data_IF_516825982933
#
_entry.id   IF_516825982933
#
_cell.length_a   1.000
_cell.length_b   1.000
_cell.length_c   1.000
_cell.angle_alpha   90.00
_cell.angle_beta   90.00
_cell.angle_gamma   90.00
#
_symmetry.space_group_name_H-M   'P 1'
#
loop_
_entity.id
_entity.type
_entity.pdbx_description
1 polymer ?
#
# COMPACT_ATOMS: atom_id res chain seq x y z
N UNK A 1 52.45 -22.10 26.92
CA UNK A 1 51.12 -21.62 27.30
C UNK A 1 50.72 -20.30 26.46
N UNK A 2 50.31 -20.56 25.20
CA UNK A 2 50.37 -19.63 24.26
C UNK A 2 48.96 -19.46 24.61
N UNK A 3 48.07 -17.83 24.85
CA UNK A 3 46.85 -17.57 25.06
C UNK A 3 46.50 -17.88 23.21
N UNK A 4 45.97 -18.28 22.88
CA UNK A 4 44.94 -18.40 21.55
C UNK A 4 43.97 -17.29 22.04
N UNK A 5 44.16 -15.81 21.67
CA UNK A 5 43.15 -15.38 21.90
C UNK A 5 42.08 -15.16 20.61
N UNK A 6 40.74 -15.74 20.60
CA UNK A 6 39.85 -15.59 19.71
C UNK A 6 39.78 -14.39 18.49
N UNK A 7 40.31 -14.15 17.37
CA UNK A 7 40.07 -12.65 16.86
C UNK A 7 38.62 -12.29 16.82
N UNK A 8 38.50 -11.03 17.39
CA UNK A 8 37.09 -10.20 17.49
C UNK A 8 36.67 -10.04 16.51
N UNK A 9 37.26 -10.27 14.92
CA UNK A 9 36.13 -10.41 13.97
C UNK A 9 35.27 -11.60 13.57
N UNK A 10 35.51 -12.71 14.10
CA UNK A 10 34.29 -13.59 13.83
C UNK A 10 33.00 -13.55 14.59
N UNK A 11 33.07 -12.61 15.79
CA UNK A 11 31.79 -13.01 16.05
C UNK A 11 31.07 -11.20 15.67
N UNK A 12 32.36 -10.60 15.88
CA UNK A 12 31.25 -9.12 14.63
C UNK A 12 30.67 -9.82 13.49
N UNK A 13 31.36 -11.10 12.90
CA UNK A 13 31.00 -11.05 11.30
C UNK A 13 29.76 -11.73 11.36
N UNK A 14 29.41 -12.82 11.98
CA UNK A 14 28.72 -13.48 12.57
C UNK A 14 27.02 -12.54 12.95
N UNK A 15 27.23 -11.69 13.87
CA UNK A 15 26.13 -11.22 14.67
C UNK A 15 25.53 -9.93 13.17
N UNK A 16 26.48 -9.36 12.78
CA UNK A 16 26.30 -8.44 11.40
C UNK A 16 25.88 -9.45 10.60
N UNK A 17 25.92 -10.84 9.57
CA UNK A 17 25.11 -11.51 8.72
C UNK A 17 24.06 -11.47 9.40
N UNK A 18 23.97 -12.08 10.64
CA UNK A 18 22.84 -12.34 11.26
C UNK A 18 21.42 -10.98 11.12
N UNK A 19 22.10 -10.18 11.76
CA UNK A 19 21.56 -8.96 11.23
C UNK A 19 21.19 -8.73 9.96
N UNK A 20 21.78 -8.86 9.00
CA UNK A 20 21.23 -8.64 7.55
C UNK A 20 20.09 -10.05 7.22
N UNK A 21 20.11 -11.13 8.01
CA UNK A 21 18.81 -11.72 7.46
C UNK A 21 17.38 -10.86 8.38
N UNK A 22 17.59 -10.36 9.94
CA UNK A 22 16.56 -9.45 10.41
C UNK A 22 16.22 -8.89 9.21
N UNK A 23 17.56 -7.83 8.95
CA UNK A 23 17.01 -6.80 8.13
C UNK A 23 15.69 -6.98 6.79
N UNK A 24 16.43 -8.46 6.37
CA UNK A 24 15.67 -8.86 5.07
C UNK A 24 14.69 -9.25 5.17
N UNK A 25 14.27 -9.62 6.45
CA UNK A 25 12.89 -10.14 7.25
C UNK A 25 11.74 -9.19 6.99
N UNK A 26 12.32 -7.91 7.40
CA UNK A 26 11.65 -6.79 7.91
C UNK A 26 11.23 -6.05 6.56
N UNK A 27 12.35 -6.24 6.17
CA UNK A 27 11.99 -5.65 4.45
C UNK A 27 11.06 -6.50 3.64
N UNK A 28 10.92 -7.71 3.77
CA UNK A 28 10.14 -8.12 3.38
C UNK A 28 8.39 -8.17 3.42
N UNK A 29 8.61 -8.07 5.01
CA UNK A 29 7.30 -7.56 5.67
C UNK A 29 6.58 -6.16 5.17
N UNK A 30 7.93 -5.27 4.96
CA UNK A 30 7.29 -3.74 4.72
C UNK A 30 6.84 -4.13 3.54
N UNK A 31 7.12 -4.64 2.16
CA UNK A 31 6.58 -4.50 0.74
C UNK A 31 5.63 -5.27 0.85
N UNK A 32 5.41 -5.88 1.49
CA UNK A 32 3.87 -6.54 1.41
C UNK A 32 2.66 -5.59 1.56
N UNK A 33 2.13 -4.84 0.84
CA UNK A 33 1.14 -3.77 1.08
C UNK A 33 -0.34 -4.16 1.63
N UNK A 34 -0.42 -5.36 1.60
CA UNK A 34 -1.92 -5.56 2.54
C UNK A 34 -2.26 -5.48 3.81
N UNK A 35 -0.90 -6.81 4.53
CA UNK A 35 -0.69 -6.98 5.86
C UNK A 35 0.68 -7.01 6.27
N UNK A 36 0.64 -5.56 7.32
CA UNK A 36 2.69 -5.83 7.82
C UNK A 36 2.79 -6.72 8.80
N UNK A 37 2.25 -8.05 8.20
CA UNK A 37 2.33 -9.54 8.99
C UNK A 37 3.11 -10.35 7.87
N UNK A 38 3.65 -10.38 8.15
CA UNK A 38 4.78 -12.54 7.33
C UNK A 38 4.98 -13.29 8.16
N UNK A 39 4.95 -14.17 7.55
CA UNK A 39 5.04 -15.56 8.13
C UNK A 39 5.89 -16.42 7.36
N UNK A 40 7.27 -16.46 8.10
CA UNK A 40 8.17 -16.89 7.59
C UNK A 40 8.55 -18.42 7.88
N UNK A 41 8.99 -19.45 7.08
CA UNK A 41 9.10 -20.60 7.50
C UNK A 41 9.90 -21.24 8.63
N UNK A 42 10.45 -22.11 9.56
CA UNK A 42 11.74 -22.42 9.99
C UNK A 42 12.67 -23.28 8.54
N UNK A 43 11.90 -23.87 7.51
CA UNK A 43 12.75 -24.31 6.98
C UNK A 43 13.44 -23.32 5.87
N UNK A 44 13.15 -21.90 5.62
CA UNK A 44 13.87 -20.48 5.25
C UNK A 44 14.40 -20.26 6.29
N UNK A 45 14.16 -19.79 7.35
CA UNK A 45 15.28 -19.54 8.10
C UNK A 45 16.76 -20.40 8.78
N UNK A 46 16.14 -21.77 8.17
CA UNK A 46 17.58 -23.32 8.38
C UNK A 46 18.25 -22.92 6.61
N UNK A 47 17.44 -22.41 5.80
CA UNK A 47 18.35 -22.20 4.58
C UNK A 47 19.20 -21.04 4.32
N UNK A 48 18.87 -19.95 4.74
CA UNK A 48 19.54 -19.01 5.12
C UNK A 48 20.74 -18.84 5.62
N UNK A 49 20.47 -19.70 6.60
CA UNK A 49 22.11 -19.56 7.96
C UNK A 49 22.80 -20.66 6.99
N UNK A 50 21.85 -21.75 6.66
CA UNK A 50 22.82 -22.57 6.09
C UNK A 50 23.63 -22.25 4.64
N UNK A 51 23.39 -21.43 4.01
CA UNK A 51 24.05 -20.62 3.15
C UNK A 51 25.11 -19.95 3.89
N UNK A 52 24.93 -19.45 5.22
CA UNK A 52 26.12 -18.32 6.05
C UNK A 52 27.09 -19.64 6.76
N UNK A 53 26.45 -20.41 6.62
CA UNK A 53 27.68 -21.99 7.40
C UNK A 53 27.31 -21.68 9.13
N UNK A 54 26.01 -21.12 9.26
CA UNK A 54 25.23 -20.67 10.82
C UNK A 54 24.16 -22.05 11.38
N UNK A 55 24.21 -21.46 12.31
CA UNK A 55 23.01 -22.64 13.22
C UNK A 55 21.96 -21.44 13.86
N UNK A 56 21.89 -20.21 14.13
CA UNK A 56 21.73 -19.91 15.21
C UNK A 56 19.89 -19.25 14.97
N UNK A 57 18.98 -20.20 14.73
CA UNK A 57 17.72 -19.63 14.47
C UNK A 57 16.91 -18.86 15.92
N UNK A 58 17.45 -19.46 16.87
CA UNK A 58 16.61 -18.41 17.86
C UNK A 58 17.36 -17.20 18.22
N UNK A 59 18.42 -17.29 17.92
CA UNK A 59 19.12 -15.43 18.08
C UNK A 59 18.09 -14.69 16.49
N UNK A 60 18.07 -15.65 15.97
CA UNK A 60 16.98 -14.67 14.55
C UNK A 60 15.88 -14.06 15.54
N UNK A 61 15.25 -15.07 15.57
CA UNK A 61 13.93 -14.62 16.86
C UNK A 61 13.81 -13.96 17.52
N UNK A 62 14.65 -13.79 18.57
CA UNK A 62 15.29 -13.25 19.51
C UNK A 62 15.42 -11.48 19.11
N UNK A 63 15.80 -11.41 18.09
CA UNK A 63 16.23 -9.96 17.58
C UNK A 63 15.01 -9.20 16.29
N UNK A 64 14.51 -10.39 15.65
CA UNK A 64 13.36 -9.72 15.32
C UNK A 64 12.17 -9.15 16.55
N UNK A 65 12.30 -10.10 17.58
CA UNK A 65 11.58 -9.50 18.90
C UNK A 65 11.81 -8.07 19.26
N UNK A 66 13.12 -8.00 19.28
CA UNK A 66 13.36 -6.79 20.10
C UNK A 66 13.48 -5.88 19.32
N UNK A 67 13.28 -5.67 17.80
CA UNK A 67 13.66 -4.73 16.62
C UNK A 67 12.55 -4.09 17.06
N UNK A 68 12.49 -2.26 17.14
CA UNK A 68 11.70 -1.41 17.08
C UNK A 68 10.53 -1.13 16.40
N UNK A 69 11.14 -1.73 15.05
CA UNK A 69 9.79 -2.07 13.71
C UNK A 69 8.97 -3.41 14.02
N UNK A 70 8.96 -4.45 15.03
CA UNK A 70 8.04 -5.58 15.12
C UNK A 70 7.28 -5.09 16.40
N UNK A 71 5.70 -5.19 16.37
CA UNK A 71 5.03 -5.23 16.79
C UNK A 71 4.66 -6.39 17.99
N UNK A 72 5.17 -7.29 17.33
CA UNK A 72 4.30 -9.12 17.96
C UNK A 72 5.21 -9.59 17.02
N UNK A 73 5.66 -10.66 17.17
CA UNK A 73 6.70 -11.87 17.05
C UNK A 73 5.59 -13.14 17.95
N UNK A 74 5.00 -14.12 16.76
CA UNK A 74 4.20 -15.59 17.18
C UNK A 74 5.23 -16.40 16.76
N UNK A 75 5.94 -17.39 17.86
CA UNK A 75 6.86 -18.49 17.28
C UNK A 75 5.69 -20.02 17.47
N UNK A 76 5.30 -20.48 16.58
CA UNK A 76 4.56 -21.51 16.06
C UNK A 76 5.45 -22.49 15.64
N UNK A 77 5.25 -24.17 15.42
CA UNK A 77 6.05 -25.30 15.48
C UNK A 77 6.77 -25.02 14.33
N UNK A 78 6.05 -24.56 13.15
CA UNK A 78 6.07 -24.81 11.74
C UNK A 78 6.65 -23.39 11.07
N UNK A 79 6.20 -22.39 11.72
CA UNK A 79 6.21 -20.54 11.40
C UNK A 79 6.33 -20.21 12.10
N UNK A 80 7.11 -18.78 11.78
CA UNK A 80 7.07 -17.87 12.57
C UNK A 80 6.78 -16.35 12.10
N UNK A 81 5.38 -15.60 12.77
CA UNK A 81 4.50 -14.59 12.01
C UNK A 81 4.77 -13.63 12.84
N UNK A 82 5.49 -12.24 12.21
CA UNK A 82 5.82 -11.04 12.08
C UNK A 82 4.66 -10.37 12.09
N UNK A 83 4.72 -9.51 13.36
CA UNK A 83 3.36 -8.14 12.96
C UNK A 83 4.82 -6.92 13.20
N UNK A 84 4.78 -5.84 11.82
CA UNK A 84 5.74 -5.09 11.65
C UNK A 84 4.76 -3.57 12.66
N UNK A 85 5.04 -2.25 13.53
CA UNK A 85 4.79 -1.40 13.69
C UNK A 85 3.89 -0.38 12.60
N UNK A 86 3.17 0.34 13.10
CA UNK A 86 2.99 1.29 11.93
C UNK A 86 3.44 2.40 11.72
N UNK A 87 4.40 2.57 12.68
CA UNK A 87 5.67 3.36 12.51
C UNK A 87 6.98 3.20 12.00
N UNK A 88 7.24 1.68 11.79
CA UNK A 88 7.97 1.40 10.98
C UNK A 88 7.74 1.41 9.65
N UNK A 89 6.09 0.65 9.12
CA UNK A 89 5.61 0.84 8.07
C UNK A 89 5.07 2.38 6.85
N UNK A 90 5.70 3.48 7.97
CA UNK A 90 5.47 4.67 7.47
C UNK A 90 6.90 4.98 7.04
N UNK A 91 7.92 4.55 8.12
CA UNK A 91 8.98 5.21 7.73
C UNK A 91 9.68 4.55 6.92
N UNK A 92 9.81 3.44 6.28
CA UNK A 92 9.92 2.44 5.18
C UNK A 92 9.54 2.93 3.63
N UNK A 93 7.94 3.14 4.05
CA UNK A 93 7.34 3.84 2.97
C UNK A 93 7.57 5.52 2.61
N UNK A 94 7.99 6.18 3.63
CA UNK A 94 8.83 7.49 3.44
C UNK A 94 10.10 7.60 2.55
N UNK A 95 11.20 6.33 3.05
CA UNK A 95 12.56 6.50 2.93
C UNK A 95 12.32 6.02 1.52
N UNK A 96 11.60 4.83 0.75
CA UNK A 96 11.49 4.20 -0.29
C UNK A 96 10.70 5.43 -1.26
N UNK A 97 10.01 5.93 -0.71
CA UNK A 97 9.06 6.83 -2.04
C UNK A 97 10.12 7.48 -2.51
N UNK A 98 10.02 7.50 -4.39
CA UNK A 98 10.46 8.78 -5.37
C UNK A 98 9.24 9.40 -5.11
N UNK A 99 9.82 11.14 -5.22
CA UNK A 99 9.25 12.25 -5.06
C UNK A 99 9.27 12.79 -6.58
N UNK A 100 8.15 12.69 -7.50
CA UNK A 100 7.87 12.81 -9.06
C UNK A 100 8.02 14.48 -9.22
N UNK A 101 8.51 14.79 -10.34
CA UNK A 101 8.23 16.15 -10.96
C UNK A 101 7.53 16.13 -11.99
N UNK A 102 6.29 17.50 -12.35
CA UNK A 102 5.21 17.23 -13.04
C UNK A 102 5.76 16.41 -14.75
N UNK A 103 6.85 16.90 -14.60
CA UNK A 103 7.89 16.34 -16.38
C UNK A 103 7.36 15.15 -16.34
N UNK A 104 7.68 14.45 -15.40
CA UNK A 104 7.78 12.91 -15.26
C UNK A 104 6.63 12.49 -15.13
N UNK A 105 5.94 13.18 -14.24
CA UNK A 105 4.29 12.57 -14.28
C UNK A 105 3.32 12.81 -15.85
N UNK A 106 3.93 13.34 -16.32
CA UNK A 106 3.47 13.67 -17.96
C UNK A 106 3.70 13.44 -18.74
N UNK A 107 5.01 12.64 -18.45
CA UNK A 107 5.57 11.64 -19.25
C UNK A 107 5.11 10.07 -19.57
N UNK A 108 4.67 9.78 -17.93
CA UNK A 108 4.08 8.67 -17.56
C UNK A 108 2.95 8.36 -18.22
N UNK A 109 1.69 9.75 -18.32
CA UNK A 109 0.69 9.57 -18.06
C UNK A 109 0.40 9.65 -19.81
N UNK A 110 1.83 10.07 -20.62
CA UNK A 110 1.26 10.08 -22.12
C UNK A 110 1.65 8.75 -22.84
N UNK A 111 2.47 8.61 -21.79
CA UNK A 111 3.01 6.37 -22.46
C UNK A 111 1.73 5.94 -21.93
N UNK A 112 1.23 5.94 -20.60
CA UNK A 112 -0.46 5.19 -20.23
C UNK A 112 -1.23 5.17 -21.26
N UNK A 113 -1.13 7.02 -22.06
CA UNK A 113 -2.33 6.91 -22.75
C UNK A 113 -2.47 5.98 -23.64
N UNK A 114 -0.81 6.00 -24.18
CA UNK A 114 -0.86 5.05 -25.29
C UNK A 114 -1.10 3.61 -25.38
N UNK A 115 -1.06 3.55 -24.07
CA UNK A 115 -1.16 2.23 -23.30
C UNK A 115 -2.50 1.35 -23.04
N UNK A 116 -3.58 2.47 -22.91
CA UNK A 116 -4.82 2.36 -22.49
C UNK A 116 -4.89 2.30 -23.90
N UNK A 117 -4.53 2.87 -25.38
CA UNK A 117 -5.01 2.75 -26.62
C UNK A 117 -4.49 1.65 -27.58
N UNK A 118 -3.64 0.81 -26.90
CA UNK A 118 -3.16 -0.47 -27.49
C UNK A 118 -2.15 -0.02 -28.54
N UNK A 119 -1.55 1.00 -28.46
CA UNK A 119 -0.98 1.89 -29.64
C UNK A 119 0.60 1.41 -28.89
N UNK A 120 1.08 0.86 -28.14
CA UNK A 120 2.25 0.36 -27.38
C UNK A 120 2.49 1.57 -25.83
N UNK A 121 3.56 2.04 -25.13
CA UNK A 121 3.42 2.48 -24.63
C UNK A 121 3.38 1.23 -22.93
N UNK A 122 2.99 2.04 -21.70
CA UNK A 122 3.17 1.21 -20.37
C UNK A 122 2.14 1.60 -19.78
N UNK A 123 1.65 0.84 -18.84
CA UNK A 123 0.77 1.11 -18.00
C UNK A 123 1.41 1.96 -16.87
N UNK A 124 0.80 2.87 -16.52
CA UNK A 124 1.42 4.06 -15.28
C UNK A 124 1.48 2.94 -13.95
N UNK A 125 2.47 3.35 -13.35
CA UNK A 125 2.74 2.68 -11.94
C UNK A 125 3.71 3.67 -11.71
N UNK A 126 2.78 4.12 -10.40
CA UNK A 126 2.93 5.22 -9.03
C UNK A 126 3.41 4.56 -7.46
N UNK A 127 3.48 3.24 -7.43
CA UNK A 127 3.91 2.70 -6.81
C UNK A 127 5.32 3.57 -5.67
N UNK A 128 4.90 3.49 -4.55
CA UNK A 128 5.65 4.24 -3.14
C UNK A 128 6.17 5.71 -4.79
N UNK A 129 5.31 6.25 -5.09
CA UNK A 129 5.49 7.45 -5.55
C UNK A 129 4.58 8.49 -4.82
N UNK A 130 5.79 9.64 -4.98
CA UNK A 130 5.19 10.96 -3.84
C UNK A 130 5.07 11.94 -5.13
N UNK A 131 3.29 12.32 -5.01
CA UNK A 131 3.52 13.72 -5.85
C UNK A 131 3.02 14.92 -4.93
N UNK A 132 3.65 16.15 -5.12
CA UNK A 132 3.06 17.02 -4.40
C UNK A 132 2.47 18.03 -5.23
N UNK A 133 1.74 19.52 -4.63
CA UNK A 133 1.49 20.43 -4.85
C UNK A 133 0.79 20.59 -6.62
N UNK A 134 0.86 19.27 -7.18
CA UNK A 134 0.40 19.46 -8.67
C UNK A 134 -1.26 19.57 -9.10
N UNK A 135 -1.61 19.82 -10.32
CA UNK A 135 -2.57 19.96 -11.24
C UNK A 135 -2.68 18.45 -12.35
N UNK A 136 -3.57 18.25 -11.89
CA UNK A 136 -4.28 16.79 -12.75
C UNK A 136 -5.46 16.67 -13.46
N UNK A 137 -5.83 17.90 -13.93
CA UNK A 137 -7.43 18.35 -13.80
C UNK A 137 -7.43 17.35 -15.55
N UNK A 138 -8.54 16.79 -15.75
CA UNK A 138 -8.51 16.10 -16.87
C UNK A 138 -7.88 15.30 -17.69
N UNK A 139 -6.97 14.03 -16.60
CA UNK A 139 -6.04 13.49 -16.85
C UNK A 139 -6.96 12.20 -16.90
N UNK A 140 -6.67 11.11 -17.60
CA UNK A 140 -7.42 9.37 -17.94
C UNK A 140 -5.88 8.86 -17.14
N UNK A 141 -5.97 8.25 -16.24
CA UNK A 141 -5.16 7.06 -15.82
C UNK A 141 -5.55 5.70 -15.61
N UNK A 142 -7.19 5.45 -15.38
CA UNK A 142 -7.83 4.43 -15.90
C UNK A 142 -6.37 3.21 -15.39
N UNK A 143 -6.83 2.17 -14.74
CA UNK A 143 -6.20 0.68 -14.58
C UNK A 143 -4.78 0.86 -13.59
N UNK A 144 -4.41 2.36 -13.57
CA UNK A 144 -3.16 2.57 -12.65
C UNK A 144 -2.72 2.13 -11.63
N UNK A 145 -1.63 1.99 -11.19
CA UNK A 145 -0.86 1.61 -9.75
C UNK A 145 -0.55 2.46 -9.27
N UNK A 146 -1.19 2.86 -8.45
CA UNK A 146 -0.58 4.03 -6.89
C UNK A 146 -0.68 3.32 -5.49
N UNK A 147 -0.05 1.78 -5.30
CA UNK A 147 0.12 1.16 -4.14
C UNK A 147 1.42 2.00 -3.20
N UNK A 148 1.04 2.24 -2.41
CA UNK A 148 1.65 2.88 -1.40
C UNK A 148 1.67 4.51 -1.75
N UNK A 149 1.86 4.78 -2.42
CA UNK A 149 1.97 6.29 -2.59
C UNK A 149 1.15 7.40 -2.16
N UNK A 150 2.03 8.33 -1.84
CA UNK A 150 1.77 9.74 -1.12
C UNK A 150 1.62 11.05 -2.37
N UNK A 151 -0.04 11.59 -1.72
CA UNK A 151 -0.27 12.26 -3.13
C UNK A 151 -0.86 13.44 -1.97
N UNK A 152 -0.05 14.75 -1.93
CA UNK A 152 -0.36 15.59 -1.30
C UNK A 152 -0.48 17.12 -2.34
N UNK A 153 -2.16 17.58 -1.26
CA UNK A 153 -2.52 18.99 -2.42
C UNK A 153 -2.43 19.06 -3.53
N UNK A 154 -2.88 17.54 -4.62
CA UNK A 154 -3.39 17.44 -5.60
C UNK A 154 -4.59 18.15 -5.85
N UNK A 155 -4.59 19.16 -6.98
CA UNK A 155 -5.82 18.80 -7.87
C UNK A 155 -6.54 17.78 -8.78
N UNK A 156 -7.06 17.17 -8.60
CA UNK A 156 -7.49 16.04 -9.48
C UNK A 156 -8.83 16.22 -10.08
N UNK A 157 -9.21 17.45 -9.76
CA UNK A 157 -10.60 17.57 -10.35
C UNK A 157 -10.97 17.15 -11.64
N UNK A 158 -11.86 16.44 -12.65
CA UNK A 158 -12.71 16.15 -13.47
C UNK A 158 -11.86 15.19 -13.84
N UNK A 159 -10.84 14.43 -13.44
CA UNK A 159 -9.84 12.95 -13.79
C UNK A 159 -10.35 11.71 -14.04
N UNK A 160 -9.98 10.91 -14.50
CA UNK A 160 -10.56 9.38 -14.41
C UNK A 160 -9.52 8.16 -14.06
N UNK A 161 -9.70 7.87 -13.24
CA UNK A 161 -8.77 7.00 -12.64
C UNK A 161 -9.84 5.57 -11.89
N UNK A 162 -10.63 5.29 -12.92
CA UNK A 162 -11.41 3.87 -12.90
C UNK A 162 -10.23 2.45 -12.83
N UNK A 163 -10.88 1.40 -11.97
CA UNK A 163 -10.23 0.11 -11.80
C UNK A 163 -8.82 0.32 -11.41
N UNK A 164 -8.45 1.58 -10.90
CA UNK A 164 -7.01 1.97 -10.21
C UNK A 164 -6.25 0.93 -8.76
N UNK A 165 -5.42 0.76 -8.35
CA UNK A 165 -5.52 0.28 -7.35
C UNK A 165 -4.45 1.38 -6.56
N UNK A 166 -5.08 1.50 -5.55
CA UNK A 166 -4.82 2.53 -4.20
C UNK A 166 -4.19 1.85 -3.10
N UNK A 167 -4.28 1.04 -2.79
CA UNK A 167 -4.24 0.16 -1.70
C UNK A 167 -2.81 0.77 -0.81
N UNK A 168 -3.07 0.74 0.47
CA UNK A 168 -2.10 1.90 1.27
C UNK A 168 -1.69 3.15 0.73
N UNK A 169 -2.43 3.89 -0.12
CA UNK A 169 -1.98 4.98 -0.83
C UNK A 169 -2.40 6.12 0.57
N UNK A 170 -1.90 7.04 0.57
CA UNK A 170 -2.22 7.90 1.37
C UNK A 170 -2.52 9.44 0.30
N UNK A 171 -3.83 10.06 0.89
CA UNK A 171 -4.54 11.49 -0.17
C UNK A 171 -4.26 12.51 0.96
N UNK A 172 -3.72 13.77 1.28
CA UNK A 172 -3.57 15.01 2.39
C UNK A 172 -3.69 15.65 1.41
N UNK A 173 -5.13 16.65 2.00
CA UNK A 173 -5.21 17.53 1.55
C UNK A 173 -5.60 17.81 -0.35
N UNK A 174 -6.41 16.91 -0.57
CA UNK A 174 -6.26 16.67 -2.37
C UNK A 174 -7.62 17.65 -3.01
N UNK A 175 -8.13 17.74 -3.72
CA UNK A 175 -9.44 18.40 -4.12
C UNK A 175 -9.17 17.09 -5.61
N UNK A 176 -10.39 16.16 -5.35
CA UNK A 176 -10.70 15.19 -5.43
C UNK A 176 -12.32 14.90 -6.26
N UNK A 177 -12.31 16.53 -6.26
CA UNK A 177 -14.68 16.89 -6.59
C UNK A 177 -14.57 16.53 -7.65
N UNK A 178 -15.53 15.79 -8.09
CA UNK A 178 -16.03 15.13 -9.16
C UNK A 178 -15.26 14.63 -10.19
N UNK A 179 -14.70 13.63 -9.41
CA UNK A 179 -13.38 12.61 -10.22
C UNK A 179 -14.12 11.44 -10.27
N UNK A 180 -13.69 10.22 -11.49
CA UNK A 180 -14.08 9.38 -11.53
C UNK A 180 -13.37 8.35 -11.36
N UNK A 181 -13.37 7.51 -9.89
CA UNK A 181 -12.80 6.85 -9.25
C UNK A 181 -13.51 5.43 -8.91
N UNK A 182 -14.45 4.79 -9.90
CA UNK A 182 -15.33 3.71 -9.88
C UNK A 182 -14.10 2.42 -9.98
N UNK A 183 -14.70 1.59 -9.25
CA UNK A 183 -14.44 0.41 -9.16
C UNK A 183 -12.68 0.21 -8.37
N UNK A 184 -12.17 1.33 -8.00
CA UNK A 184 -10.87 1.57 -7.24
C UNK A 184 -10.35 0.48 -6.29
N UNK A 185 -9.49 -0.48 -5.79
CA UNK A 185 -8.92 -0.72 -4.83
C UNK A 185 -8.76 0.21 -3.46
N UNK A 186 -9.62 0.57 -2.22
CA UNK A 186 -8.12 1.53 -1.79
C UNK A 186 -7.96 0.96 -0.22
N UNK A 187 -7.70 -0.41 -0.44
CA UNK A 187 -7.51 -1.38 0.92
C UNK A 187 -6.35 -0.06 1.49
N UNK A 188 -6.75 0.00 3.11
CA UNK A 188 -5.84 0.71 3.97
C UNK A 188 -5.54 1.62 3.80
N UNK A 189 -6.30 2.75 2.54
CA UNK A 189 -6.07 3.70 2.10
C UNK A 189 -6.39 4.47 3.33
N UNK A 190 -5.41 5.60 3.09
CA UNK A 190 -5.60 6.85 4.28
C UNK A 190 -6.24 8.50 3.24
N UNK A 191 -6.94 8.59 3.53
CA UNK A 191 -7.54 9.99 3.15
C UNK A 191 -7.78 10.91 3.93
N UNK A 192 -6.99 12.33 3.95
CA UNK A 192 -6.81 13.14 5.37
C UNK A 192 -7.05 14.55 4.88
N UNK A 193 -8.17 15.61 5.05
CA UNK A 193 -8.38 16.88 4.74
C UNK A 193 -8.83 16.97 3.30
N UNK A 194 -8.89 15.73 2.73
CA UNK A 194 -9.87 15.64 1.11
C UNK A 194 -11.03 16.43 1.15
N UNK A 195 -11.06 16.93 -0.35
CA UNK A 195 -12.62 17.23 -0.74
C UNK A 195 -12.50 15.86 -1.62
N UNK A 196 -13.42 15.61 -1.78
CA UNK A 196 -14.15 14.34 -2.68
C UNK A 196 -15.86 14.84 -3.43
N UNK A 197 -16.28 15.98 -3.09
CA UNK A 197 -17.69 16.28 -3.42
C UNK A 197 -17.86 15.54 -4.81
N UNK A 198 -19.16 14.61 -5.15
CA UNK A 198 -19.65 14.80 -6.57
C UNK A 198 -18.58 13.70 -6.87
N UNK A 199 -17.60 12.71 -6.07
CA UNK A 199 -17.29 11.95 -6.62
C UNK A 199 -17.09 10.33 -6.92
N UNK A 200 -17.35 9.71 -7.83
CA UNK A 200 -17.92 8.63 -8.22
C UNK A 200 -16.59 7.27 -7.94
N UNK A 201 -17.45 6.74 -6.32
CA UNK A 201 -16.58 5.73 -5.80
C UNK A 201 -17.28 4.45 -5.88
N UNK A 202 -18.17 4.85 -6.64
CA UNK A 202 -18.83 3.31 -6.71
C UNK A 202 -18.19 1.78 -6.84
N UNK A 203 -18.64 0.45 -6.30
CA UNK A 203 -17.96 -0.33 -6.09
C UNK A 203 -16.41 -0.44 -5.92
N UNK A 204 -16.46 0.43 -5.42
CA UNK A 204 -14.57 0.63 -4.71
C UNK A 204 -14.59 -0.53 -3.51
N UNK A 205 -13.10 -1.08 -3.49
CA UNK A 205 -13.17 -1.40 -2.20
C UNK A 205 -12.41 -0.74 -0.98
N UNK A 206 -13.01 -0.27 -0.01
CA UNK A 206 -12.49 0.60 1.07
C UNK A 206 -11.80 -0.03 3.04
N UNK A 207 -11.91 -1.37 2.29
CA UNK A 207 -11.68 -2.55 3.40
C UNK A 207 -10.52 -1.85 4.54
N UNK A 208 -10.73 -1.83 5.60
CA UNK A 208 -9.34 -1.26 6.44
C UNK A 208 -9.17 0.47 6.18
N UNK A 209 -9.78 1.32 5.40
CA UNK A 209 -9.29 2.77 4.70
C UNK A 209 -9.59 3.58 5.71
N UNK A 210 -9.08 4.76 6.21
CA UNK A 210 -9.30 5.86 6.64
C UNK A 210 -9.64 7.06 6.28
N UNK A 211 -11.12 7.83 6.18
CA UNK A 211 -11.22 9.12 5.84
C UNK A 211 -11.60 9.77 7.02
N UNK A 212 -10.56 10.95 6.89
CA UNK A 212 -10.04 11.90 8.26
C UNK A 212 -10.43 13.07 7.67
N UNK A 213 -11.41 14.02 7.90
CA UNK A 213 -11.99 15.29 8.26
C UNK A 213 -11.95 15.42 6.57
N UNK A 214 -12.73 14.20 5.68
CA UNK A 214 -12.99 14.93 4.38
C UNK A 214 -14.28 15.45 4.24
N UNK A 215 -14.37 15.48 2.96
CA UNK A 215 -15.78 15.91 2.61
C UNK A 215 -16.08 14.89 1.69
N UNK A 216 -17.29 14.51 1.62
CA UNK A 216 -17.76 13.06 0.79
C UNK A 216 -19.24 13.98 0.16
N UNK A 217 -19.70 15.25 0.24
CA UNK A 217 -20.98 15.61 0.02
C UNK A 217 -21.03 14.88 -1.36
N UNK A 218 -22.24 14.60 -1.61
CA UNK A 218 -23.00 14.33 -2.98
C UNK A 218 -22.55 13.16 -3.59
N UNK A 219 -21.35 12.30 -2.80
CA UNK A 219 -20.43 11.40 -3.57
C UNK A 219 -21.21 10.61 -3.94
N UNK A 220 -20.75 9.36 -4.97
CA UNK A 220 -21.62 8.24 -5.27
C UNK A 220 -20.55 6.87 -4.27
N UNK A 221 -21.07 6.41 -3.62
CA UNK A 221 -20.13 5.39 -2.94
C UNK A 221 -20.94 4.07 -2.59
N UNK A 222 -22.23 3.75 -3.75
CA UNK A 222 -22.74 2.67 -3.85
C UNK A 222 -22.01 1.30 -4.25
N UNK A 223 -22.14 0.23 -3.31
CA UNK A 223 -21.94 -1.11 -3.46
C UNK A 223 -20.03 -1.11 -3.39
N UNK A 224 -20.46 0.13 -2.19
CA UNK A 224 -18.46 -0.16 -1.51
C UNK A 224 -18.68 -1.21 -0.84
N UNK A 225 -17.43 -1.82 -0.70
CA UNK A 225 -16.66 -2.66 0.70
C UNK A 225 -16.23 -1.48 1.83
N UNK A 226 -16.81 -1.39 2.82
CA UNK A 226 -16.19 -0.68 3.98
C UNK A 226 -15.72 -1.53 5.27
N UNK A 227 -15.37 -2.91 4.74
CA UNK A 227 -14.76 -3.61 6.03
C UNK A 227 -13.89 -2.59 7.10
N UNK A 228 -13.86 -2.56 8.05
CA UNK A 228 -13.24 -1.61 8.64
C UNK A 228 -12.82 -0.65 8.64
N UNK A 229 -13.88 -0.19 7.23
CA UNK A 229 -13.67 1.29 7.42
C UNK A 229 -13.69 2.53 8.62
N UNK A 230 -13.27 3.32 8.66
CA UNK A 230 -13.15 4.34 9.83
C UNK A 230 -13.03 5.50 9.51
N UNK A 231 -14.63 6.29 9.97
CA UNK A 231 -14.42 7.69 9.37
C UNK A 231 -14.66 8.76 10.59
N UNK A 232 -13.91 9.76 10.46
CA UNK A 232 -13.31 10.76 11.60
C UNK A 232 -13.90 12.20 10.71
N UNK A 233 -14.78 12.73 11.69
CA UNK A 233 -15.33 14.25 10.62
C UNK A 233 -15.68 14.71 9.98
N UNK A 234 -15.98 13.47 8.84
CA UNK A 234 -16.39 13.35 7.45
C UNK A 234 -17.67 13.75 7.04
N UNK A 235 -17.99 14.42 6.46
CA UNK A 235 -18.96 14.50 5.75
C UNK A 235 -19.68 14.30 5.02
N UNK A 236 -20.73 13.05 5.05
CA UNK A 236 -21.28 12.16 4.53
C UNK A 236 -22.94 12.99 4.09
N UNK A 237 -22.78 14.05 4.12
CA UNK A 237 -24.36 14.71 3.59
C UNK A 237 -24.75 14.35 2.02
N UNK A 238 -25.57 13.65 2.07
CA UNK A 238 -26.42 13.75 0.35
C UNK A 238 -25.37 12.65 -0.41
N UNK A 239 -24.59 12.14 0.36
CA UNK A 239 -24.00 10.99 -0.40
C UNK A 239 -24.41 9.50 -0.52
N UNK A 240 -24.64 9.27 -1.74
CA UNK A 240 -24.76 8.07 -2.35
C UNK A 240 -24.30 6.52 -1.21
N UNK A 241 -24.68 6.12 -0.40
CA UNK A 241 -24.33 5.06 0.13
C UNK A 241 -25.04 3.46 0.52
N UNK A 242 -25.42 3.33 -0.41
CA UNK A 242 -26.34 2.29 -0.72
C UNK A 242 -25.78 0.96 -1.19
N UNK A 243 -26.47 -0.23 -0.43
CA UNK A 243 -25.74 -1.63 -1.32
C UNK A 243 -24.31 -2.11 -0.70
N UNK A 244 -24.00 -1.02 0.54
CA UNK A 244 -22.68 -1.83 1.10
C UNK A 244 -22.45 -2.81 1.19
N UNK A 245 -21.17 -3.75 0.80
CA UNK A 245 -20.89 -5.24 1.06
C UNK A 245 -20.11 -5.62 1.62
N UNK A 246 -19.54 -6.37 1.79
CA UNK A 246 -18.10 -7.39 2.62
C UNK A 246 -17.38 -7.40 1.36
N UNK A 247 -16.07 -7.57 2.21
CA UNK A 247 -14.75 -7.65 1.43
C UNK A 247 -14.76 -8.79 0.18
N UNK A 248 -15.27 -10.00 0.06
CA UNK A 248 -15.51 -10.52 -0.71
C UNK A 248 -16.25 -10.99 -1.50
N UNK A 249 -16.98 -10.25 -1.42
CA UNK A 249 -18.11 -9.66 -1.98
C UNK A 249 -17.66 -8.49 -3.12
N UNK A 250 -16.91 -7.42 -2.64
CA UNK A 250 -16.33 -6.64 -3.64
C UNK A 250 -14.89 -7.22 -4.39
N UNK A 251 -14.04 -7.91 -3.97
CA UNK A 251 -13.47 -8.39 -4.94
C UNK A 251 -13.80 -9.37 -5.98
N UNK A 252 -15.02 -10.04 -5.89
CA UNK A 252 -15.91 -10.63 -6.63
C UNK A 252 -16.54 -9.69 -8.11
N UNK A 253 -16.94 -8.46 -7.72
CA UNK A 253 -17.17 -7.28 -8.45
C UNK A 253 -15.85 -7.16 -9.16
N UNK A 254 -15.25 -6.72 -8.50
CA UNK A 254 -13.97 -5.46 -8.74
C UNK A 254 -13.30 -6.76 -10.17
N UNK A 255 -13.53 -8.34 -10.05
CA UNK A 255 -13.01 -9.01 -11.02
C UNK A 255 -13.94 -9.43 -12.34
N UNK A 256 -15.23 -8.85 -11.93
CA UNK A 256 -16.03 -9.01 -12.86
C UNK A 256 -16.31 -7.98 -14.55
N UNK A 257 -16.31 -8.62 -15.49
CA UNK A 257 -15.75 -7.27 -16.83
C UNK A 257 -16.96 -6.36 -16.65
N UNK A 258 -16.48 -5.46 -16.94
CA UNK A 258 -17.33 -3.92 -17.60
C UNK A 258 -18.59 -4.16 -18.12
N UNK A 259 -18.45 -4.96 -18.93
CA UNK A 259 -19.79 -5.32 -19.41
C UNK A 259 -21.15 -5.58 -19.31
N UNK A 260 -21.29 -6.54 -18.02
CA UNK A 260 -21.89 -7.31 -17.40
C UNK A 260 -22.82 -6.26 -16.70
N UNK A 261 -21.92 -4.86 -15.86
CA UNK A 261 -22.71 -3.98 -15.11
C UNK A 261 -23.53 -2.92 -15.73
N UNK A 262 -23.59 -2.39 -17.22
CA UNK A 262 -24.13 -1.50 -18.16
C UNK A 262 -25.43 -2.11 -18.60
N UNK A 263 -25.76 -3.29 -17.86
CA UNK A 263 -27.54 -4.15 -18.27
C UNK A 263 -28.23 -4.16 -17.24
N UNK A 264 -27.92 -3.62 -15.98
CA UNK A 264 -28.82 -3.24 -14.84
C UNK A 264 -29.03 -2.02 -15.16
#
# INVERSE_FOLDING_TARGET
MENISNPPDAQTGFLSAVNTIVDQYIREALEQCEKPVIAISREDIQERLAMMQYTAEELIIGLLAEREETAFVNDCSDTITIALTQKAIDQYRAQERKELAWEEVAVIHANHTLWLYGKGGEQADFTLCQLNDMALPNMVFDHSIFRNALLMHLDMTQSCFCDCDFSGARFIGCDMSSIMMTRCCFRGAVFDGCRMRGTQLNYGNFAGAFLLDCDVWSANMQDICVDKLALQNTNLDQADIRGLIDEEAAWKRMMEPLEEIQGM
#
